data_IF_525178749411
#
_entry.id   IF_525178749411
#
_cell.length_a   1.000
_cell.length_b   1.000
_cell.length_c   1.000
_cell.angle_alpha   90.00
_cell.angle_beta   90.00
_cell.angle_gamma   90.00
#
_symmetry.space_group_name_H-M   'P 1'
#
loop_
_entity.id
_entity.type
_entity.pdbx_description
1 polymer ?
#
# COMPACT_ATOMS: atom_id res chain seq x y z
N UNK A 1 -8.45 27.69 -22.08
CA UNK A 1 -8.40 27.31 -20.73
C UNK A 1 -9.09 25.84 -20.56
N UNK A 2 -8.34 24.74 -20.64
CA UNK A 2 -8.80 23.44 -20.39
C UNK A 2 -9.34 23.39 -19.34
N UNK A 3 -10.35 23.13 -18.70
CA UNK A 3 -10.89 22.99 -17.01
C UNK A 3 -9.94 21.74 -16.84
N UNK A 4 -9.65 21.73 -15.78
CA UNK A 4 -8.76 20.67 -14.76
C UNK A 4 -9.84 20.05 -14.15
N UNK A 5 -10.47 19.31 -15.51
CA UNK A 5 -11.38 17.67 -14.64
C UNK A 5 -11.01 16.80 -13.42
N UNK A 6 -10.85 17.73 -12.10
CA UNK A 6 -10.70 16.90 -11.43
C UNK A 6 -11.16 15.11 -11.30
N UNK A 7 -10.58 14.28 -11.86
CA UNK A 7 -11.02 12.86 -12.04
C UNK A 7 -11.05 11.94 -10.44
N UNK A 8 -11.89 11.18 -10.64
CA UNK A 8 -12.58 10.52 -9.51
C UNK A 8 -12.17 8.87 -9.74
N UNK A 9 -10.40 8.40 -8.45
CA UNK A 9 -10.23 7.32 -9.20
C UNK A 9 -11.12 5.89 -8.33
N UNK A 10 -11.73 5.07 -9.64
CA UNK A 10 -12.43 4.05 -9.33
C UNK A 10 -12.54 3.27 -8.06
N UNK A 11 -11.23 3.17 -7.38
CA UNK A 11 -10.85 2.97 -5.86
C UNK A 11 -11.25 3.77 -5.06
N UNK A 12 -11.73 5.03 -4.87
CA UNK A 12 -11.79 6.39 -4.44
C UNK A 12 -12.15 5.92 -2.76
N UNK A 13 -13.52 5.39 -2.47
CA UNK A 13 -13.66 5.12 -1.46
C UNK A 13 -13.59 4.19 -0.67
N UNK A 14 -12.57 2.88 -1.16
CA UNK A 14 -12.14 1.76 -0.50
C UNK A 14 -11.04 2.29 0.12
N UNK A 15 -9.76 3.70 -0.69
CA UNK A 15 -8.79 4.19 -0.41
C UNK A 15 -9.02 5.07 0.46
N UNK A 16 -10.20 5.66 0.52
CA UNK A 16 -10.62 6.74 1.78
C UNK A 16 -10.17 5.98 2.88
N UNK A 17 -11.43 4.83 2.82
CA UNK A 17 -10.88 4.15 4.19
C UNK A 17 -10.05 3.50 4.58
N UNK A 18 -9.03 3.28 4.22
CA UNK A 18 -7.65 3.03 4.34
C UNK A 18 -7.09 3.85 4.93
N UNK A 19 -7.22 5.22 4.12
CA UNK A 19 -6.47 6.47 4.32
C UNK A 19 -6.88 6.84 6.02
N UNK A 20 -8.43 6.92 6.08
CA UNK A 20 -9.12 7.44 7.62
C UNK A 20 -8.38 6.25 8.47
N UNK A 21 -7.79 5.03 8.52
CA UNK A 21 -7.84 4.04 9.36
C UNK A 21 -6.32 4.72 9.57
N UNK A 22 -5.35 4.91 8.75
CA UNK A 22 -3.62 5.50 8.95
C UNK A 22 -4.24 6.27 9.65
N UNK A 23 -4.98 7.67 9.54
CA UNK A 23 -4.88 9.20 10.18
C UNK A 23 -5.33 8.54 11.39
N UNK A 24 -5.98 7.81 11.67
CA UNK A 24 -6.55 7.33 13.26
C UNK A 24 -5.60 6.85 13.89
N UNK A 25 -4.33 5.98 13.38
CA UNK A 25 -3.51 5.53 13.79
C UNK A 25 -2.12 5.91 14.70
N UNK A 26 -2.08 5.61 16.03
CA UNK A 26 -1.45 6.30 16.82
C UNK A 26 0.29 5.47 16.91
N UNK A 27 1.64 5.49 17.10
CA UNK A 27 2.31 4.65 17.52
C UNK A 27 2.96 4.84 16.34
N UNK A 28 4.07 4.05 16.46
CA UNK A 28 4.73 4.31 14.89
C UNK A 28 4.32 3.15 13.68
N UNK A 29 4.86 3.33 13.02
CA UNK A 29 3.75 2.44 11.73
C UNK A 29 3.90 1.08 11.37
N UNK A 30 4.13 0.35 11.31
CA UNK A 30 4.23 -1.19 11.21
C UNK A 30 4.35 -1.68 10.05
N UNK A 31 4.24 -2.88 9.32
CA UNK A 31 4.42 -3.62 7.91
C UNK A 31 2.76 -2.99 7.66
N UNK A 32 2.30 -3.12 7.88
CA UNK A 32 0.16 -2.85 6.79
C UNK A 32 0.67 -1.54 7.41
N UNK A 33 0.79 -0.69 8.32
CA UNK A 33 0.63 0.20 7.37
C UNK A 33 1.36 1.13 6.74
N UNK A 34 2.47 0.74 7.00
CA UNK A 34 3.93 1.36 5.61
C UNK A 34 3.55 0.65 4.42
N UNK A 35 3.17 -0.29 4.05
CA UNK A 35 2.49 -0.67 3.13
C UNK A 35 1.58 -0.24 2.10
N UNK A 36 0.20 -0.43 3.16
CA UNK A 36 -0.90 0.26 2.60
C UNK A 36 -0.63 1.91 2.41
N UNK A 37 -0.05 2.98 2.79
CA UNK A 37 0.75 4.16 2.61
C UNK A 37 1.45 4.30 1.37
N UNK A 38 2.23 3.32 1.27
CA UNK A 38 3.19 3.07 -0.11
C UNK A 38 2.29 2.72 -1.49
N UNK A 39 1.46 1.84 -0.94
CA UNK A 39 0.59 1.40 -2.21
C UNK A 39 -0.28 2.60 -2.84
N UNK A 40 -1.09 3.55 -1.83
CA UNK A 40 -2.07 4.43 -2.17
C UNK A 40 -0.90 5.73 -2.92
N UNK A 41 0.01 5.57 -2.15
CA UNK A 41 1.62 6.63 -2.75
C UNK A 41 1.71 6.74 -4.18
N UNK A 42 1.98 5.11 -4.34
CA UNK A 42 1.81 4.78 -6.12
C UNK A 42 0.56 4.94 -6.46
N UNK A 43 -0.22 4.78 -5.81
CA UNK A 43 -1.60 4.88 -7.14
C UNK A 43 -2.02 6.46 -7.29
N UNK A 44 -2.08 6.85 -6.28
CA UNK A 44 -1.85 8.69 -6.18
C UNK A 44 -1.27 9.65 -6.70
N UNK A 45 -0.06 9.07 -6.84
CA UNK A 45 1.20 10.09 -7.08
C UNK A 45 0.78 11.03 -8.46
N UNK A 46 0.48 10.02 -9.44
CA UNK A 46 0.48 10.88 -10.36
C UNK A 46 -0.86 10.94 -11.37
N UNK A 47 -1.54 10.45 -10.25
CA UNK A 47 -2.92 10.68 -10.63
C UNK A 47 -3.10 12.26 -10.68
N UNK A 48 -4.47 12.43 -12.28
CA UNK A 48 -4.86 13.68 -12.37
C UNK A 48 -6.15 13.86 -11.43
N UNK A 49 -6.22 14.81 -10.46
CA UNK A 49 -7.22 14.68 -8.94
C UNK A 49 -6.84 14.32 -7.78
N UNK A 50 -7.93 14.21 -6.82
CA UNK A 50 -8.12 12.98 -5.33
C UNK A 50 -6.84 14.02 -4.38
N UNK A 51 -6.52 15.32 -4.39
CA UNK A 51 -6.30 16.39 -4.06
C UNK A 51 -6.42 15.97 -2.73
N UNK A 52 -7.47 15.10 -2.15
CA UNK A 52 -7.78 15.39 -0.30
C UNK A 52 -6.86 14.04 -0.07
N UNK A 53 -7.03 12.87 -1.06
CA UNK A 53 -6.43 11.54 -0.80
C UNK A 53 -4.92 12.03 -0.52
N UNK A 54 -4.14 13.07 -1.62
CA UNK A 54 -2.85 13.34 -1.53
C UNK A 54 -2.62 13.79 -0.49
N UNK A 55 -3.08 15.03 0.11
CA UNK A 55 -3.25 15.94 1.52
C UNK A 55 -3.08 15.04 2.30
N UNK A 56 -3.90 14.16 2.41
CA UNK A 56 -4.06 13.50 3.77
C UNK A 56 -2.99 12.69 3.67
N UNK A 57 -2.86 11.76 2.53
CA UNK A 57 -1.79 10.39 2.47
C UNK A 57 -0.46 11.10 2.86
N UNK A 58 0.06 12.93 3.15
CA UNK A 58 1.56 12.95 2.86
C UNK A 58 1.19 13.61 4.22
N UNK A 59 0.02 14.09 5.29
CA UNK A 59 0.15 13.98 6.91
C UNK A 59 0.28 12.92 7.37
N UNK A 60 -0.52 11.76 6.82
CA UNK A 60 0.12 10.93 7.80
C UNK A 60 1.64 10.33 7.37
N UNK A 61 2.15 9.67 6.42
CA UNK A 61 3.63 9.81 6.01
C UNK A 61 4.68 11.08 7.01
N UNK A 62 4.29 12.08 6.85
CA UNK A 62 4.63 13.58 7.62
C UNK A 62 5.07 12.98 8.80
N UNK A 63 3.52 12.68 10.07
CA UNK A 63 3.46 12.55 10.89
C UNK A 63 4.47 11.49 11.99
N UNK A 64 4.80 10.56 10.67
CA UNK A 64 5.62 9.33 10.85
C UNK A 64 6.70 9.57 10.60
N UNK A 65 7.53 11.19 10.53
CA UNK A 65 8.65 11.53 10.27
C UNK A 65 9.46 10.83 8.59
N UNK A 66 8.51 10.68 7.94
CA UNK A 66 9.04 9.82 6.94
C UNK A 66 8.49 10.89 5.92
N UNK A 67 9.25 10.58 4.56
CA UNK A 67 9.26 11.44 3.39
C UNK A 67 8.59 10.05 2.15
N UNK A 68 8.64 10.29 0.89
CA UNK A 68 8.36 9.30 -0.35
C UNK A 68 9.56 8.22 0.03
N UNK A 69 10.64 8.65 -0.29
CA UNK A 69 12.15 7.65 -0.58
C UNK A 69 12.56 7.27 1.01
N UNK A 70 11.84 7.63 1.88
CA UNK A 70 11.90 6.35 3.24
C UNK A 70 10.83 5.46 3.71
N UNK A 71 9.65 6.20 3.11
CA UNK A 71 8.36 5.13 3.23
C UNK A 71 8.92 3.61 2.41
N UNK A 72 9.28 4.29 0.83
CA UNK A 72 9.48 2.88 0.21
C UNK A 72 10.71 2.05 0.37
N UNK A 73 11.97 2.96 1.05
CA UNK A 73 13.07 2.16 1.92
C UNK A 73 12.47 1.15 2.91
N UNK A 74 11.78 1.60 3.93
CA UNK A 74 10.83 1.03 5.00
C UNK A 74 10.15 -0.15 4.40
N UNK A 75 9.40 0.71 3.50
CA UNK A 75 8.81 -1.41 2.28
C UNK A 75 9.72 -1.66 2.34
N UNK A 76 10.57 -1.67 1.60
CA UNK A 76 11.89 -2.82 0.73
C UNK A 76 12.12 -3.51 1.80
N UNK A 77 12.39 -3.26 3.21
CA UNK A 77 12.96 -3.81 4.39
C UNK A 77 11.65 -4.73 4.95
N UNK A 78 10.66 -4.16 5.47
CA UNK A 78 9.57 -4.98 5.15
C UNK A 78 9.20 -6.65 4.75
N UNK A 79 9.26 -6.17 3.08
CA UNK A 79 9.52 -7.08 1.52
C UNK A 79 10.42 -7.97 1.95
N UNK A 80 12.12 -7.71 2.54
CA UNK A 80 13.33 -8.59 2.39
C UNK A 80 13.00 -9.05 3.60
N UNK A 81 12.35 -8.71 4.78
CA UNK A 81 12.26 -9.90 5.97
C UNK A 81 11.63 -10.88 5.88
N UNK A 82 10.39 -10.82 4.62
CA UNK A 82 9.34 -12.26 4.41
C UNK A 82 8.45 -11.45 4.46
N UNK A 83 7.95 -10.72 5.18
CA UNK A 83 6.29 -10.57 5.70
C UNK A 83 6.05 -10.41 4.17
N UNK A 84 4.66 -10.79 4.29
CA UNK A 84 3.30 -10.75 3.22
C UNK A 84 2.34 -10.18 3.64
N UNK A 85 1.16 -9.43 3.07
CA UNK A 85 0.12 -8.48 3.31
C UNK A 85 -1.00 -10.12 3.74
N UNK A 86 -1.53 -10.02 4.56
CA UNK A 86 -2.56 -11.47 5.34
C UNK A 86 -1.99 -12.56 5.92
N UNK A 87 -0.43 -12.37 6.20
CA UNK A 87 -0.01 -13.55 6.89
C UNK A 87 -0.40 -12.99 8.56
N UNK A 88 -1.96 -13.80 8.48
CA UNK A 88 -2.28 -13.88 9.80
C UNK A 88 -1.98 -15.64 10.29
N UNK A 89 -1.18 -15.53 11.04
CA UNK A 89 -1.03 -17.31 11.77
C UNK A 89 -1.28 -18.17 11.20
N UNK A 90 -0.68 -18.90 10.34
CA UNK A 90 -1.14 -20.24 10.05
C UNK A 90 -0.03 -20.19 8.53
N UNK A 91 1.32 -21.24 8.96
CA UNK A 91 2.24 -21.09 8.06
C UNK A 91 1.87 -22.42 7.49
N UNK A 92 1.06 -22.43 7.06
CA UNK A 92 0.54 -23.95 6.22
C UNK A 92 -0.13 -23.62 4.64
N UNK A 93 0.34 -22.93 4.07
CA UNK A 93 0.25 -23.13 2.37
C UNK A 93 1.57 -23.35 1.86
N UNK A 94 0.70 -25.30 1.30
CA UNK A 94 1.74 -26.00 0.79
C UNK A 94 1.70 -25.63 -0.38
N UNK A 95 2.90 -25.47 -1.21
CA UNK A 95 3.39 -24.96 -2.70
C UNK A 95 2.31 -26.10 -3.72
N UNK A 96 1.30 -26.05 -3.34
CA UNK A 96 0.49 -26.44 -5.06
C UNK A 96 0.86 -26.29 -6.18
N UNK A 97 2.25 -26.22 -6.67
CA UNK A 97 3.13 -25.71 -7.29
C UNK A 97 3.89 -26.74 -7.71
N UNK A 98 3.59 -27.91 -7.66
CA UNK A 98 4.27 -29.21 -8.15
C UNK A 98 3.42 -29.79 -9.51
N UNK A 99 3.92 -29.69 -10.41
CA UNK A 99 3.35 -30.01 -11.76
C UNK A 99 4.23 -30.68 -12.11
N UNK A 100 4.05 -32.13 -11.66
CA UNK A 100 4.75 -33.40 -12.28
C UNK A 100 4.52 -33.45 -13.47
N UNK A 101 5.08 -33.41 -14.33
CA UNK A 101 5.40 -33.32 -15.94
C UNK A 101 5.32 -34.90 -15.89
N UNK A 102 4.39 -36.07 -15.59
CA UNK A 102 4.54 -37.40 -16.15
C UNK A 102 3.37 -37.74 -17.06
N UNK A 103 4.24 -37.80 -18.18
CA UNK A 103 4.50 -39.29 -18.73
C UNK A 103 4.99 -38.71 -20.19
N UNK A 104 6.16 -40.27 -20.69
CA UNK A 104 7.03 -40.41 -21.47
C UNK A 104 5.64 -40.99 -22.45
N UNK A 105 5.93 -40.89 -24.12
CA UNK A 105 5.98 -41.71 -24.66
C UNK A 105 6.25 -41.39 -26.11
#
# INVERSE_FOLDING_TARGET
MAEDVQQTHPLYASDRDILNSLLGFRGDPGPDQLTSAARLATRYGDFPGADDIKADLQKVVTGWGLNRESLNAKCREVWASGWRPGQSGSDEVGSGSDVSDSDKL
#
